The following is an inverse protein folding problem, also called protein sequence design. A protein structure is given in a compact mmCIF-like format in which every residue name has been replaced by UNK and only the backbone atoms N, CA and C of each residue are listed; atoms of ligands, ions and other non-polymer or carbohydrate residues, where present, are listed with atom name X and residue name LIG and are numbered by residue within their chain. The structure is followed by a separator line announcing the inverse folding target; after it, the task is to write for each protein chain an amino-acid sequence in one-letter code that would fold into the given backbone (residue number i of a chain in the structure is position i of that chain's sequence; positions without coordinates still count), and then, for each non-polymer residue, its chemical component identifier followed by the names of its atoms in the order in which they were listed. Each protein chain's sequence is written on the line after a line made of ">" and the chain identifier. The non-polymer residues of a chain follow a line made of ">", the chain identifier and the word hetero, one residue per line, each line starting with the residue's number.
data_IF_082107297184
#
_entry.id   IF_082107297184
#
_cell.length_a   1.000
_cell.length_b   1.000
_cell.length_c   1.000
_cell.angle_alpha   90.00
_cell.angle_beta   90.00
_cell.angle_gamma   90.00
#
_symmetry.space_group_name_H-M   'P 1'
#
loop_
_entity.id
_entity.type
_entity.pdbx_description
1 polymer ?
#
# COMPACT_ATOMS: atom_id res chain seq x y z
N UNK A 1 -1.45 71.80 30.62
CA UNK A 1 -0.48 72.62 30.63
C UNK A 1 0.71 72.04 31.67
N UNK A 2 1.38 71.94 31.92
CA UNK A 2 2.81 71.21 33.38
C UNK A 2 2.45 69.46 33.56
N UNK A 3 4.02 69.24 33.18
CA UNK A 3 5.29 69.49 33.37
C UNK A 3 5.84 68.21 33.85
N UNK A 4 7.21 67.66 33.00
CA UNK A 4 7.78 66.68 33.16
C UNK A 4 8.50 66.87 34.36
N UNK A 5 8.65 65.56 34.99
CA UNK A 5 10.13 65.29 35.45
C UNK A 5 9.72 63.86 36.23
N UNK A 6 10.90 62.81 35.70
CA UNK A 6 12.30 62.61 35.91
C UNK A 6 12.37 62.14 37.09
N UNK A 7 12.84 60.40 37.23
CA UNK A 7 14.00 60.27 37.85
C UNK A 7 14.49 58.56 37.92
N UNK A 8 15.26 58.10 37.75
CA UNK A 8 15.46 56.94 37.88
C UNK A 8 16.27 55.97 39.55
N UNK A 9 15.50 55.10 39.90
CA UNK A 9 16.01 54.76 40.80
C UNK A 9 16.51 53.21 41.52
N UNK A 10 17.59 52.54 41.45
CA UNK A 10 18.49 51.90 41.19
C UNK A 10 18.09 50.59 42.55
N UNK A 11 17.68 49.71 42.25
CA UNK A 11 17.87 48.38 43.35
C UNK A 11 18.37 47.73 42.77
N UNK A 12 19.81 47.31 43.35
CA UNK A 12 20.41 46.12 43.28
C UNK A 12 20.37 45.45 43.91
N UNK A 13 19.84 43.86 43.89
CA UNK A 13 19.43 42.54 44.15
C UNK A 13 20.42 41.55 43.84
N UNK A 14 20.91 41.04 45.39
CA UNK A 14 22.01 40.32 45.13
C UNK A 14 21.47 38.65 45.52
N UNK A 15 22.01 37.82 44.88
CA UNK A 15 22.53 36.44 45.09
C UNK A 15 21.22 35.41 45.18
N UNK A 16 21.31 34.24 44.53
CA UNK A 16 21.95 32.95 44.59
C UNK A 16 22.41 31.88 43.01
N UNK A 17 23.66 31.24 43.20
CA UNK A 17 23.21 29.70 43.95
C UNK A 17 23.57 29.05 42.80
N UNK A 18 24.56 28.61 42.37
CA UNK A 18 25.13 27.59 41.92
C UNK A 18 24.07 26.28 41.71
N UNK A 19 24.29 26.00 40.13
CA UNK A 19 25.01 24.39 39.38
C UNK A 19 24.74 24.51 37.96
N UNK A 20 25.79 23.70 37.81
CA UNK A 20 26.28 23.78 36.17
C UNK A 20 25.61 21.98 36.05
N UNK A 21 24.42 21.87 34.76
CA UNK A 21 24.76 20.53 34.33
C UNK A 21 24.11 20.88 32.43
N UNK A 22 25.85 21.17 32.31
CA UNK A 22 25.96 20.71 30.50
C UNK A 22 25.19 19.37 30.54
N UNK A 23 24.71 19.48 29.35
CA UNK A 23 23.45 18.75 28.62
C UNK A 23 24.78 18.48 28.30
N UNK A 24 25.26 16.88 28.02
CA UNK A 24 26.09 16.51 27.35
C UNK A 24 25.21 16.08 25.87
N UNK A 25 25.94 16.67 24.46
CA UNK A 25 25.52 16.37 22.91
C UNK A 25 25.37 14.76 22.76
N UNK A 26 23.83 14.59 22.84
CA UNK A 26 23.63 12.72 22.21
C UNK A 26 24.08 12.20 21.11
N UNK A 27 25.07 11.54 20.75
CA UNK A 27 25.46 11.10 19.84
C UNK A 27 24.81 10.85 18.75
N UNK A 28 24.89 11.90 17.64
CA UNK A 28 24.18 11.51 16.09
C UNK A 28 24.43 9.88 16.22
N UNK A 29 22.68 9.61 16.33
CA UNK A 29 22.79 8.28 15.10
C UNK A 29 22.93 8.35 13.79
N UNK A 30 23.63 7.85 13.68
CA UNK A 30 23.91 7.33 11.97
C UNK A 30 22.99 6.09 11.32
N UNK A 31 22.45 6.84 10.61
CA UNK A 31 21.54 6.39 9.85
C UNK A 31 21.89 4.80 9.53
N UNK A 32 21.78 3.65 10.01
CA UNK A 32 22.12 2.36 9.52
C UNK A 32 21.40 2.33 8.21
N UNK A 33 21.70 2.03 7.25
CA UNK A 33 20.95 2.50 6.18
C UNK A 33 20.57 0.42 6.28
N UNK A 34 19.59 0.68 6.40
CA UNK A 34 18.86 -0.95 6.19
C UNK A 34 18.75 -1.26 4.74
N UNK A 35 20.14 -2.08 4.65
CA UNK A 35 19.83 -2.84 3.87
C UNK A 35 18.88 -4.35 3.97
N UNK A 36 17.68 -3.85 3.51
CA UNK A 36 16.79 -4.31 3.43
C UNK A 36 16.68 -5.46 2.19
N UNK A 37 16.74 -6.87 2.52
CA UNK A 37 17.13 -7.77 1.53
C UNK A 37 16.67 -7.18 0.06
N UNK A 38 17.56 -7.21 -0.74
CA UNK A 38 17.30 -7.26 -1.96
C UNK A 38 16.42 -8.59 -2.27
N UNK A 39 15.26 -8.47 -2.14
CA UNK A 39 14.14 -9.03 -2.60
C UNK A 39 14.70 -9.19 -4.06
N UNK A 40 14.94 -9.91 -5.21
CA UNK A 40 14.62 -10.04 -6.84
C UNK A 40 14.03 -9.40 -7.19
N UNK A 41 13.57 -8.30 -7.06
CA UNK A 41 12.00 -7.24 -7.56
C UNK A 41 13.10 -6.92 -9.47
N UNK A 42 11.80 -7.42 -10.25
CA UNK A 42 12.22 -6.95 -11.39
C UNK A 42 12.65 -6.55 -11.75
N UNK A 43 12.48 -4.83 -10.78
CA UNK A 43 12.87 -3.30 -11.31
C UNK A 43 12.70 -2.66 -10.06
N UNK A 44 14.05 -2.05 -9.15
CA UNK A 44 14.00 -1.54 -8.53
C UNK A 44 12.98 -0.42 -8.46
N UNK A 45 12.81 -0.05 -7.06
CA UNK A 45 11.43 1.21 -6.70
C UNK A 45 11.96 2.45 -7.15
N UNK A 46 13.12 2.65 -7.22
CA UNK A 46 13.62 4.02 -7.28
C UNK A 46 13.25 3.88 -8.73
N UNK A 47 13.58 3.65 -9.70
CA UNK A 47 13.16 3.28 -10.99
C UNK A 47 11.80 3.20 -11.81
N UNK A 48 11.48 2.76 -11.10
CA UNK A 48 9.81 3.04 -11.35
C UNK A 48 9.40 4.08 -10.62
N UNK A 49 9.39 4.59 -9.51
CA UNK A 49 9.15 5.80 -9.50
C UNK A 49 9.66 7.01 -10.62
N UNK A 50 11.01 7.25 -11.13
CA UNK A 50 11.23 8.04 -11.86
C UNK A 50 10.63 7.97 -13.06
N UNK A 51 9.84 6.20 -13.31
CA UNK A 51 9.74 5.86 -14.67
C UNK A 51 7.96 6.76 -14.52
N UNK A 52 7.48 6.45 -13.65
CA UNK A 52 6.08 7.15 -13.12
C UNK A 52 6.35 8.72 -13.08
N UNK A 53 7.46 9.02 -12.83
CA UNK A 53 7.47 10.81 -13.13
C UNK A 53 7.55 11.01 -14.35
N UNK A 54 8.69 10.62 -15.62
CA UNK A 54 8.65 10.40 -16.92
C UNK A 54 7.40 10.17 -17.62
N UNK A 55 6.55 9.28 -17.13
CA UNK A 55 5.27 8.81 -18.09
C UNK A 55 4.31 10.14 -17.30
N UNK A 56 4.35 10.34 -16.39
CA UNK A 56 3.26 11.68 -15.99
C UNK A 56 3.78 13.21 -16.70
N UNK A 57 4.79 13.17 -16.83
CA UNK A 57 5.21 14.24 -17.65
C UNK A 57 5.18 14.52 -19.16
N UNK A 58 4.70 13.01 -19.32
CA UNK A 58 4.45 12.40 -21.23
C UNK A 58 3.19 13.16 -21.53
N UNK A 59 2.12 12.55 -19.91
CA UNK A 59 1.10 13.03 -20.43
C UNK A 59 0.14 13.77 -19.75
N UNK A 60 0.31 14.74 -18.92
CA UNK A 60 0.25 15.91 -18.63
C UNK A 60 -1.03 16.54 -19.28
N UNK A 61 -1.87 16.64 -20.52
CA UNK A 61 -2.76 17.05 -20.92
C UNK A 61 -3.72 15.70 -20.88
N UNK A 62 -3.62 14.57 -20.30
CA UNK A 62 -4.69 14.11 -19.70
C UNK A 62 -5.02 14.22 -18.54
N UNK A 63 -6.21 13.33 -18.11
CA UNK A 63 -7.21 13.16 -16.60
C UNK A 63 -7.97 12.32 -16.68
N UNK A 64 -8.68 12.08 -15.30
CA UNK A 64 -9.20 11.12 -15.01
C UNK A 64 -8.73 9.55 -15.60
N UNK A 65 -9.69 8.60 -16.58
CA UNK A 65 -9.92 7.31 -17.01
C UNK A 65 -8.34 7.42 -18.09
N UNK A 66 -8.35 8.29 -18.94
CA UNK A 66 -7.46 8.59 -19.88
C UNK A 66 -6.07 8.14 -19.46
N UNK A 67 -5.70 9.44 -18.48
CA UNK A 67 -4.62 9.42 -18.05
C UNK A 67 -4.32 7.86 -17.23
N UNK A 68 -4.86 7.29 -16.61
CA UNK A 68 -4.72 6.24 -15.89
C UNK A 68 -4.78 5.09 -16.94
N UNK A 69 -5.21 4.94 -18.56
CA UNK A 69 -4.77 4.12 -19.20
C UNK A 69 -3.65 4.11 -20.07
N UNK A 70 -3.16 5.95 -20.56
CA UNK A 70 -1.86 6.07 -21.16
C UNK A 70 -0.51 5.99 -19.77
N UNK A 71 -1.40 6.25 -18.25
CA UNK A 71 0.14 5.85 -17.43
C UNK A 71 -0.03 4.40 -17.64
N UNK A 72 -0.57 3.51 -17.71
CA UNK A 72 -0.21 1.83 -17.59
C UNK A 72 0.49 1.87 -18.68
N UNK A 73 0.42 2.31 -19.87
CA UNK A 73 1.03 1.92 -21.56
C UNK A 73 2.40 2.35 -21.30
N UNK A 74 2.07 3.73 -20.95
CA UNK A 74 3.73 3.76 -20.54
C UNK A 74 4.57 3.20 -19.57
N UNK A 75 3.92 3.19 -18.51
CA UNK A 75 4.60 2.44 -17.26
C UNK A 75 5.30 0.94 -17.75
N UNK A 76 4.45 0.29 -18.63
CA UNK A 76 4.94 -1.10 -19.53
C UNK A 76 5.62 -1.42 -20.59
N UNK A 77 5.29 -0.02 -21.64
CA UNK A 77 6.65 0.40 -22.41
C UNK A 77 8.13 0.61 -21.91
N UNK A 78 8.09 1.05 -20.60
CA UNK A 78 9.84 1.12 -20.42
C UNK A 78 10.11 -0.06 -19.37
N UNK A 79 9.41 -1.01 -19.32
CA UNK A 79 9.44 -2.45 -18.46
C UNK A 79 9.12 -3.38 -19.23
N UNK A 80 9.21 -3.67 -20.69
CA UNK A 80 8.40 -4.78 -21.78
C UNK A 80 9.16 -6.14 -21.35
N UNK A 81 9.97 -6.68 -20.33
CA UNK A 81 10.33 -8.11 -19.85
C UNK A 81 9.42 -8.19 -18.45
N UNK A 82 8.95 -7.07 -17.69
CA UNK A 82 7.96 -7.32 -16.30
C UNK A 82 6.76 -6.94 -16.33
N UNK A 83 6.08 -8.03 -16.20
CA UNK A 83 4.22 -7.15 -16.26
C UNK A 83 4.21 -6.62 -15.19
N UNK A 84 3.96 -5.55 -15.13
CA UNK A 84 4.24 -4.38 -13.92
C UNK A 84 2.10 -4.46 -13.56
N UNK A 85 1.45 -4.62 -14.59
CA UNK A 85 -0.30 -4.39 -14.37
C UNK A 85 -1.11 -5.93 -14.41
N UNK A 86 -2.37 -5.98 -14.15
CA UNK A 86 -2.57 -7.16 -14.53
C UNK A 86 -2.99 -6.97 -16.56
N UNK A 87 -2.87 -8.03 -16.64
CA UNK A 87 -3.12 -8.01 -18.35
C UNK A 87 -3.79 -9.06 -18.88
N UNK A 88 -4.49 -8.69 -20.28
CA UNK A 88 -5.53 -9.87 -20.82
C UNK A 88 -5.89 -11.06 -19.91
N UNK A 89 -6.42 -9.83 -18.17
CA UNK A 89 -7.16 -11.10 -17.54
C UNK A 89 -6.23 -11.93 -16.82
N UNK A 90 -4.76 -11.61 -16.95
CA UNK A 90 -4.03 -12.53 -15.99
C UNK A 90 -3.35 -11.61 -15.20
N UNK A 91 -2.91 -11.69 -13.93
CA UNK A 91 -2.35 -10.89 -12.86
C UNK A 91 -0.27 -11.09 -12.84
N UNK A 92 -0.40 -10.24 -12.76
CA UNK A 92 1.18 -10.31 -12.42
C UNK A 92 1.66 -11.92 -12.33
N UNK A 93 0.88 -12.89 -11.13
CA UNK A 93 1.62 -13.97 -11.13
C UNK A 93 1.07 -14.65 -11.68
N UNK A 94 0.83 -14.66 -12.93
CA UNK A 94 0.10 -15.63 -14.08
C UNK A 94 -1.47 -15.79 -13.65
N UNK A 95 -1.56 -15.65 -12.51
CA UNK A 95 -2.91 -16.19 -12.20
C UNK A 95 -3.90 -15.11 -13.06
N UNK A 96 -5.46 -15.83 -13.17
CA UNK A 96 -6.59 -15.49 -13.67
C UNK A 96 -6.63 -14.21 -12.78
N UNK A 97 -7.11 -12.99 -13.32
CA UNK A 97 -7.82 -11.72 -12.00
C UNK A 97 -8.91 -12.61 -11.90
N UNK A 98 -9.44 -11.47 -10.79
CA UNK A 98 -11.09 -12.27 -10.04
C UNK A 98 -11.91 -11.96 -10.93
N UNK A 99 -11.61 -10.51 -12.05
CA UNK A 99 -12.67 -10.49 -13.22
C UNK A 99 -13.05 -11.67 -14.02
N UNK A 100 -11.72 -11.82 -14.79
CA UNK A 100 -11.65 -13.03 -15.24
C UNK A 100 -11.84 -14.32 -15.50
N UNK A 101 -11.47 -14.95 -14.21
CA UNK A 101 -11.90 -16.04 -13.18
C UNK A 101 -13.86 -15.97 -13.28
N UNK A 102 -14.23 -15.60 -12.82
CA UNK A 102 -15.65 -15.14 -12.89
C UNK A 102 -16.07 -14.85 -13.78
N UNK A 103 -15.60 -14.58 -14.99
CA UNK A 103 -16.11 -14.69 -16.42
C UNK A 103 -16.09 -15.71 -16.90
N UNK A 104 -14.76 -16.56 -16.54
CA UNK A 104 -14.66 -18.15 -17.42
C UNK A 104 -15.77 -19.10 -16.19
N UNK A 105 -15.71 -18.32 -14.82
CA UNK A 105 -16.90 -19.46 -14.11
C UNK A 105 -18.11 -19.38 -14.63
N UNK A 106 -18.78 -18.38 -14.74
CA UNK A 106 -19.76 -18.05 -15.45
C UNK A 106 -20.38 -18.84 -16.75
N UNK A 107 -19.20 -18.42 -17.49
CA UNK A 107 -19.27 -19.42 -18.74
C UNK A 107 -19.56 -20.74 -18.57
N UNK A 108 -18.38 -21.21 -17.86
CA UNK A 108 -18.63 -23.29 -17.39
C UNK A 108 -20.29 -23.28 -16.17
N UNK A 109 -20.77 -22.26 -15.78
CA UNK A 109 -21.74 -22.31 -15.28
C UNK A 109 -23.05 -22.42 -16.20
N UNK A 110 -23.42 -21.31 -16.94
CA UNK A 110 -24.19 -21.03 -18.38
C UNK A 110 -24.09 -22.39 -19.39
N UNK A 111 -22.87 -22.74 -19.37
CA UNK A 111 -22.98 -23.87 -20.81
C UNK A 111 -23.39 -25.43 -19.98
N UNK A 112 -23.03 -25.37 -18.51
CA UNK A 112 -24.05 -26.56 -17.90
C UNK A 112 -25.64 -26.53 -17.65
N UNK A 113 -26.15 -24.93 -17.96
CA UNK A 113 -27.54 -24.82 -17.58
C UNK A 113 -27.99 -24.67 -16.48
N UNK A 114 -27.18 -24.61 -15.15
CA UNK A 114 -26.77 -24.45 -14.27
C UNK A 114 -28.40 -23.80 -13.65
N UNK A 115 -29.25 -23.50 -12.34
CA UNK A 115 -29.68 -22.70 -12.06
C UNK A 115 -29.75 -22.44 -10.35
N UNK A 116 -30.53 -21.27 -10.27
CA UNK A 116 -30.62 -21.61 -8.69
C UNK A 116 -29.82 -21.94 -7.30
N UNK A 117 -29.62 -22.06 -6.51
CA UNK A 117 -28.66 -22.57 -5.51
C UNK A 117 -27.65 -23.55 -6.08
N UNK A 118 -27.72 -24.23 -6.61
CA UNK A 118 -26.74 -24.87 -7.39
C UNK A 118 -26.00 -24.29 -8.60
N UNK A 119 -26.54 -23.49 -8.96
CA UNK A 119 -25.52 -22.83 -9.87
C UNK A 119 -24.61 -21.80 -9.20
N UNK A 120 -25.25 -21.01 -7.77
CA UNK A 120 -24.33 -20.39 -7.30
C UNK A 120 -23.28 -21.49 -6.34
N UNK A 121 -23.49 -22.74 -5.83
CA UNK A 121 -22.27 -23.47 -5.59
C UNK A 121 -21.66 -24.08 -6.35
N UNK A 122 -21.89 -23.89 -7.97
CA UNK A 122 -20.52 -24.30 -8.93
C UNK A 122 -19.78 -23.39 -8.95
N UNK A 123 -20.15 -21.90 -9.05
CA UNK A 123 -19.97 -21.07 -8.96
C UNK A 123 -18.77 -20.24 -8.62
N UNK A 124 -18.96 -20.71 -7.04
CA UNK A 124 -18.28 -20.64 -5.98
C UNK A 124 -17.28 -21.82 -5.44
N UNK A 125 -17.48 -23.27 -6.37
CA UNK A 125 -16.26 -23.94 -6.51
C UNK A 125 -15.39 -23.68 -7.22
N UNK A 126 -15.70 -23.58 -8.42
CA UNK A 126 -15.37 -22.88 -9.66
C UNK A 126 -14.17 -21.73 -9.28
N UNK A 127 -14.86 -20.15 -8.64
CA UNK A 127 -14.04 -19.34 -8.49
C UNK A 127 -12.86 -19.50 -7.31
N UNK A 128 -13.20 -20.83 -6.29
CA UNK A 128 -12.40 -20.46 -5.33
C UNK A 128 -11.11 -21.51 -5.97
N UNK A 129 -11.29 -22.83 -6.99
CA UNK A 129 -10.51 -23.28 -7.55
C UNK A 129 -9.61 -23.13 -8.34
N UNK A 130 -10.03 -21.63 -9.09
CA UNK A 130 -8.85 -21.12 -9.67
C UNK A 130 -8.54 -19.76 -8.94
N UNK A 131 -8.95 -19.61 -7.89
CA UNK A 131 -8.39 -18.35 -7.40
C UNK A 131 -8.35 -18.53 -5.82
N UNK A 132 -7.49 -19.88 -5.41
CA UNK A 132 -7.96 -20.10 -3.54
C UNK A 132 -7.30 -19.09 -2.86
N UNK A 133 -5.99 -18.41 -3.36
CA UNK A 133 -5.15 -17.91 -2.80
C UNK A 133 -6.36 -16.57 -2.41
N UNK A 134 -7.72 -15.87 -3.27
CA UNK A 134 -8.63 -14.88 -2.89
C UNK A 134 -9.50 -15.74 -1.74
N UNK A 135 -10.04 -16.78 -2.06
CA UNK A 135 -10.71 -17.83 -1.51
C UNK A 135 -10.15 -18.09 0.24
N UNK A 136 -8.86 -18.26 0.49
CA UNK A 136 -8.46 -18.03 2.00
C UNK A 136 -8.35 -16.79 2.48
N UNK A 137 -8.10 -15.65 1.94
CA UNK A 137 -7.84 -14.41 2.09
C UNK A 137 -9.44 -13.81 2.94
N UNK A 138 -10.86 -14.23 2.02
CA UNK A 138 -11.84 -14.39 2.70
C UNK A 138 -12.17 -14.92 3.33
N UNK A 139 -11.46 -16.20 4.04
CA UNK A 139 -11.94 -16.93 5.48
C UNK A 139 -10.83 -16.06 5.95
N UNK A 140 -9.81 -15.64 5.99
CA UNK A 140 -9.01 -14.62 7.04
C UNK A 140 -9.63 -13.54 7.42
N UNK A 141 -10.39 -12.59 6.32
CA UNK A 141 -11.23 -11.66 6.75
C UNK A 141 -12.67 -11.81 7.57
N UNK A 142 -13.15 -13.04 7.25
CA UNK A 142 -14.41 -13.39 8.27
C UNK A 142 -14.04 -13.68 9.71
N UNK A 143 -12.79 -14.38 9.86
CA UNK A 143 -12.49 -14.95 11.21
C UNK A 143 -11.56 -13.43 11.99
N UNK A 144 -10.78 -12.54 11.43
CA UNK A 144 -10.62 -11.63 11.86
C UNK A 144 -11.67 -10.20 12.31
N UNK A 145 -12.31 -10.50 11.04
CA UNK A 145 -14.21 -9.49 11.77
C UNK A 145 -15.10 -10.12 12.61
N UNK A 146 -14.84 -11.51 12.85
CA UNK A 146 -15.46 -12.38 14.00
C UNK A 146 -14.54 -12.15 15.30
N UNK A 147 -13.33 -11.76 15.18
CA UNK A 147 -12.57 -10.98 16.47
C UNK A 147 -12.87 -9.60 16.47
N UNK A 148 -13.68 -8.86 16.15
CA UNK A 148 -13.70 -7.55 16.06
C UNK A 148 -13.12 -6.69 15.53
N UNK A 149 -11.92 -7.19 14.87
CA UNK A 149 -10.87 -6.36 14.16
C UNK A 149 -11.06 -5.19 12.70
N UNK A 150 -11.15 -4.09 13.12
CA UNK A 150 -11.71 -3.14 11.58
C UNK A 150 -10.36 -2.00 11.48
N UNK A 151 -10.34 -2.02 10.62
CA UNK A 151 -9.17 -0.90 9.60
C UNK A 151 -8.39 -1.38 9.86
N UNK A 152 -6.71 -0.79 10.33
CA UNK A 152 -5.30 -1.42 9.88
C UNK A 152 -5.20 -2.78 10.56
N UNK A 153 -5.76 -3.01 11.85
CA UNK A 153 -5.90 -4.32 12.38
C UNK A 153 -6.31 -5.23 11.61
N UNK A 154 -7.49 -5.22 11.10
CA UNK A 154 -7.87 -6.07 10.11
C UNK A 154 -6.97 -6.09 8.86
N UNK A 155 -6.25 -5.41 8.46
CA UNK A 155 -5.30 -5.66 7.35
C UNK A 155 -4.41 -6.68 8.01
N UNK A 156 -3.65 -5.89 8.97
CA UNK A 156 -2.68 -6.48 9.41
C UNK A 156 -3.06 -8.28 9.57
N UNK A 157 -4.05 -8.61 10.05
CA UNK A 157 -4.74 -9.54 10.79
C UNK A 157 -5.12 -10.65 9.45
N UNK A 158 -5.44 -10.30 8.31
CA UNK A 158 -5.37 -10.60 6.99
C UNK A 158 -4.32 -11.29 6.57
N UNK A 159 -3.38 -10.13 6.31
CA UNK A 159 -1.87 -10.65 5.49
C UNK A 159 -1.07 -11.29 6.55
N UNK A 160 -1.30 -11.07 7.91
CA UNK A 160 -0.72 -12.68 8.97
C UNK A 160 -1.09 -13.99 8.76
N UNK A 161 -2.34 -13.94 8.29
CA UNK A 161 -3.40 -15.36 8.17
C UNK A 161 -2.79 -15.84 6.50
N UNK A 162 -3.13 -14.87 5.79
CA UNK A 162 -2.39 -15.06 4.66
C UNK A 162 -1.30 -16.06 4.19
N UNK A 163 -0.29 -15.45 5.23
CA UNK A 163 0.65 -16.15 5.01
C UNK A 163 1.14 -17.09 5.93
N UNK A 164 0.23 -17.55 6.92
CA UNK A 164 0.64 -18.47 7.52
C UNK A 164 0.21 -19.67 6.63
N UNK A 165 -1.18 -19.47 6.08
CA UNK A 165 -1.75 -20.75 4.85
C UNK A 165 -0.74 -21.23 3.63
N UNK A 166 0.43 -20.06 3.67
CA UNK A 166 1.59 -20.22 2.36
C UNK A 166 2.77 -21.23 2.97
N UNK A 167 3.13 -21.02 4.47
CA UNK A 167 4.08 -22.03 5.12
C UNK A 167 3.66 -23.46 5.50
#
# INVERSE_FOLDING_TARGET
>A
MHRIALASLIACGISAGAAAQTAAPAPARTPVASAGAATDEPVPRAERAKARQDCLSENVALSGEDLRAAMRLCMQAKFPGVQLYAHDGVTRDGKPTAAAARASCKEEADGRKLQGAERLAALTACFNAKRPDLAQRAVCRKEARAKGLDGAELRKAIDGCAREARG
#
